data_IF_808086942413
#
_entry.id   IF_808086942413
#
_cell.length_a   1.000
_cell.length_b   1.000
_cell.length_c   1.000
_cell.angle_alpha   90.00
_cell.angle_beta   90.00
_cell.angle_gamma   90.00
#
_symmetry.space_group_name_H-M   'P 1'
#
loop_
_entity.id
_entity.type
_entity.pdbx_description
1 polymer ?
#
# COMPACT_ATOMS: atom_id res chain seq x y z
N UNK A 1 51.23 48.89 3.81
CA UNK A 1 50.19 48.47 3.62
C UNK A 1 49.83 47.15 3.21
N UNK A 2 49.73 45.99 3.91
CA UNK A 2 49.54 45.02 3.24
C UNK A 2 47.98 44.21 3.32
N UNK A 3 48.11 44.45 2.41
CA UNK A 3 46.46 44.05 2.16
C UNK A 3 46.28 42.27 2.23
N UNK A 4 45.59 41.57 3.14
CA UNK A 4 44.81 40.42 3.43
C UNK A 4 44.05 39.77 2.19
N UNK A 5 44.17 39.04 1.33
CA UNK A 5 42.95 38.89 1.00
C UNK A 5 42.55 37.23 1.90
N UNK A 6 41.33 37.44 2.29
CA UNK A 6 40.58 36.20 2.64
C UNK A 6 39.98 35.23 1.88
N UNK A 7 40.85 34.44 1.94
CA UNK A 7 39.96 33.16 0.99
C UNK A 7 38.52 32.40 1.43
N UNK A 8 37.69 33.05 1.45
CA UNK A 8 36.22 32.39 1.64
C UNK A 8 36.16 30.88 1.06
N UNK A 9 36.53 29.88 1.56
CA UNK A 9 36.45 28.55 1.64
C UNK A 9 34.92 27.78 1.54
N UNK A 10 34.48 27.94 -0.03
CA UNK A 10 32.99 27.84 0.21
C UNK A 10 33.10 25.70 0.39
N UNK A 11 32.58 25.78 1.70
CA UNK A 11 32.25 24.34 2.07
C UNK A 11 31.19 23.57 1.17
N UNK A 12 31.09 23.17 0.02
CA UNK A 12 30.63 22.39 -0.64
C UNK A 12 29.76 21.42 0.22
N UNK A 13 28.17 21.27 0.73
CA UNK A 13 27.64 20.81 1.28
C UNK A 13 27.67 19.18 0.15
N UNK A 14 28.04 17.87 0.80
CA UNK A 14 27.93 17.32 0.17
C UNK A 14 26.50 16.44 0.16
N UNK A 15 25.83 16.37 -0.53
CA UNK A 15 24.30 15.99 -0.84
C UNK A 15 24.10 14.43 -0.46
N UNK A 16 23.78 13.87 0.76
CA UNK A 16 23.69 12.51 1.52
C UNK A 16 22.53 12.41 0.59
N UNK A 17 22.47 10.86 -0.26
CA UNK A 17 21.38 10.27 -0.87
C UNK A 17 21.05 9.31 0.28
N UNK A 18 19.60 9.11 0.37
CA UNK A 18 19.06 7.67 0.81
C UNK A 18 18.68 6.92 -0.26
N UNK A 19 18.73 5.67 0.09
CA UNK A 19 17.78 4.73 -0.76
C UNK A 19 16.66 4.29 0.16
N UNK A 20 15.73 4.36 -0.32
CA UNK A 20 14.23 3.65 0.17
C UNK A 20 13.79 2.96 -1.47
N UNK A 21 13.31 1.51 -0.71
CA UNK A 21 12.66 0.77 -1.47
C UNK A 21 10.63 1.22 -1.53
N UNK A 22 10.11 1.14 -2.66
CA UNK A 22 9.27 1.21 -2.77
C UNK A 22 8.44 0.12 -3.72
N UNK A 23 6.91 -0.69 -3.05
CA UNK A 23 6.79 -1.65 -3.95
C UNK A 23 5.06 -1.84 -4.76
N UNK A 24 4.89 -2.52 -5.30
CA UNK A 24 3.46 -2.96 -5.91
C UNK A 24 2.77 -4.32 -5.50
N UNK A 25 1.93 -4.80 -4.71
CA UNK A 25 1.59 -6.25 -5.26
C UNK A 25 0.10 -6.40 -5.41
N UNK A 26 -0.30 -6.77 -6.39
CA UNK A 26 -1.80 -8.09 -6.23
C UNK A 26 -1.66 -8.44 -5.20
N UNK A 27 -2.94 -9.15 -4.75
CA UNK A 27 -3.00 -9.80 -3.94
C UNK A 27 -4.25 -10.69 -4.46
N UNK A 28 -4.53 -10.55 -5.58
CA UNK A 28 -5.26 -12.40 -6.36
C UNK A 28 -6.29 -12.05 -5.77
N UNK A 29 -7.15 -11.17 -5.60
CA UNK A 29 -8.51 -11.49 -4.95
C UNK A 29 -8.14 -12.05 -3.21
N UNK A 30 -7.92 -11.38 -2.51
CA UNK A 30 -7.66 -11.08 -0.86
C UNK A 30 -9.03 -10.84 -0.48
N UNK A 31 -9.48 -11.69 0.12
CA UNK A 31 -11.16 -12.10 0.45
C UNK A 31 -11.28 -12.87 1.61
N UNK A 32 -11.90 -11.84 2.75
CA UNK A 32 -12.20 -12.93 3.71
C UNK A 32 -13.14 -13.98 3.98
N UNK A 33 -13.58 -14.64 4.74
CA UNK A 33 -14.76 -15.85 4.61
C UNK A 33 -16.42 -15.25 5.17
N UNK A 34 -16.52 -13.88 4.94
CA UNK A 34 -17.64 -13.18 5.27
C UNK A 34 -18.09 -12.56 3.69
N UNK A 35 -19.55 -12.64 3.81
CA UNK A 35 -20.53 -12.03 2.96
C UNK A 35 -20.46 -10.53 2.79
N UNK A 36 -19.55 -10.11 2.27
CA UNK A 36 -20.29 -8.33 2.37
C UNK A 36 -21.31 -7.28 0.99
N UNK A 37 -22.48 -7.11 2.71
CA UNK A 37 -23.46 -6.66 1.83
C UNK A 37 -23.51 -5.79 0.28
N UNK A 38 -24.19 -5.95 -0.12
CA UNK A 38 -24.24 -5.65 -1.77
C UNK A 38 -23.15 -5.71 -2.47
N UNK A 39 -22.21 -6.65 -2.16
CA UNK A 39 -20.92 -7.63 -2.55
C UNK A 39 -21.47 -8.46 -3.61
N UNK A 40 -20.75 -9.18 -5.06
CA UNK A 40 -20.67 -9.69 -5.26
C UNK A 40 -19.36 -11.24 -5.11
N UNK A 41 -19.11 -11.31 -3.73
CA UNK A 41 -18.14 -11.84 -3.39
C UNK A 41 -18.54 -13.57 -3.04
N UNK A 42 -19.55 -14.10 -3.73
CA UNK A 42 -20.20 -15.34 -2.92
C UNK A 42 -19.14 -16.24 -3.56
N UNK A 43 -18.32 -16.27 -4.32
CA UNK A 43 -17.71 -17.12 -5.02
C UNK A 43 -16.25 -17.12 -3.78
N UNK A 44 -15.91 -16.25 -2.94
CA UNK A 44 -14.82 -16.42 -2.03
C UNK A 44 -15.84 -16.72 -0.47
N UNK A 45 -16.56 -17.36 -0.50
CA UNK A 45 -17.93 -18.00 0.90
C UNK A 45 -16.90 -19.55 0.59
N UNK A 46 -17.00 -19.87 2.03
CA UNK A 46 -17.09 -21.09 2.64
C UNK A 46 -17.82 -22.24 1.63
N UNK A 47 -18.98 -21.54 1.11
CA UNK A 47 -20.13 -22.28 0.84
C UNK A 47 -19.90 -22.03 -0.90
N UNK A 48 -19.10 -21.40 -1.22
CA UNK A 48 -18.64 -20.68 -2.78
C UNK A 48 -17.90 -21.67 -3.54
N UNK A 49 -17.89 -21.32 -5.00
CA UNK A 49 -17.46 -22.02 -5.84
C UNK A 49 -15.89 -22.33 -5.62
N UNK A 50 -14.80 -21.74 -5.04
CA UNK A 50 -13.33 -21.63 -4.37
C UNK A 50 -13.56 -22.45 -3.01
N UNK A 51 -14.83 -22.64 -2.12
CA UNK A 51 -14.43 -22.86 -0.89
C UNK A 51 -13.74 -22.48 -0.31
N UNK A 52 -13.57 -21.39 -0.27
CA UNK A 52 -12.83 -20.49 0.51
C UNK A 52 -13.12 -20.43 1.92
N UNK A 53 -12.53 -21.08 3.11
CA UNK A 53 -12.19 -20.95 4.16
C UNK A 53 -11.12 -20.39 5.01
N UNK A 54 -11.45 -20.80 6.39
CA UNK A 54 -10.89 -19.85 7.37
C UNK A 54 -8.89 -19.94 7.45
N UNK A 55 -8.70 -21.89 6.75
CA UNK A 55 -7.76 -22.30 6.39
C UNK A 55 -7.04 -21.38 5.24
N UNK A 56 -7.47 -21.63 4.09
CA UNK A 56 -7.35 -20.55 2.87
C UNK A 56 -6.78 -19.16 3.22
N UNK A 57 -7.75 -18.51 3.98
CA UNK A 57 -7.76 -17.27 4.38
C UNK A 57 -6.23 -17.14 4.89
N UNK A 58 -5.90 -17.49 6.33
CA UNK A 58 -5.14 -16.96 7.17
C UNK A 58 -3.94 -17.87 6.03
N UNK A 59 -3.68 -18.82 5.54
CA UNK A 59 -2.40 -19.06 4.80
C UNK A 59 -1.98 -18.20 4.04
N UNK A 60 -3.12 -17.55 2.78
CA UNK A 60 -3.02 -16.94 2.04
C UNK A 60 -2.59 -15.17 2.56
N UNK A 61 -2.76 -14.96 3.76
CA UNK A 61 -2.26 -13.80 4.78
C UNK A 61 -1.06 -13.90 5.28
N UNK A 62 -1.29 -14.69 5.73
CA UNK A 62 0.58 -15.18 5.97
C UNK A 62 1.67 -15.26 4.56
N UNK A 63 1.66 -15.56 3.80
CA UNK A 63 2.42 -15.69 2.71
C UNK A 63 2.63 -14.02 1.55
N UNK A 64 1.76 -13.75 1.86
CA UNK A 64 1.24 -12.17 1.76
C UNK A 64 1.70 -11.46 2.13
N UNK A 65 2.18 -11.98 3.53
CA UNK A 65 2.58 -10.83 4.73
C UNK A 65 4.38 -11.17 4.39
N UNK A 66 4.78 -12.49 4.03
CA UNK A 66 6.21 -12.58 4.21
C UNK A 66 6.74 -12.22 3.09
N UNK A 67 5.73 -12.08 1.47
CA UNK A 67 6.27 -11.39 0.17
C UNK A 67 6.40 -10.22 0.79
N UNK A 68 5.67 -9.49 1.15
CA UNK A 68 5.39 -8.13 1.62
C UNK A 68 6.96 -7.58 2.48
N UNK A 69 6.60 -8.37 3.88
CA UNK A 69 7.83 -7.99 4.54
C UNK A 69 9.46 -8.43 3.43
N UNK A 70 9.84 -9.32 2.94
CA UNK A 70 10.81 -9.76 2.05
C UNK A 70 11.41 -8.68 1.43
N UNK A 71 10.23 -8.12 0.48
CA UNK A 71 10.53 -6.94 -0.60
C UNK A 71 11.75 -5.86 -0.29
N UNK A 72 12.55 -5.66 -0.91
CA UNK A 72 13.41 -4.71 -1.15
C UNK A 72 14.99 -4.80 0.17
N UNK A 73 14.53 -5.91 1.03
CA UNK A 73 15.44 -6.47 1.80
C UNK A 73 16.70 -6.54 1.28
N UNK A 74 16.88 -6.47 0.28
CA UNK A 74 17.75 -6.95 -0.45
C UNK A 74 19.35 -5.99 -0.72
N UNK A 75 18.16 -4.63 -0.65
CA UNK A 75 19.04 -3.19 -0.69
C UNK A 75 18.76 -2.32 0.37
N UNK A 76 17.42 -2.33 1.13
CA UNK A 76 17.38 -1.66 2.17
C UNK A 76 17.01 -2.46 3.45
N UNK A 77 17.84 -2.79 4.75
CA UNK A 77 17.44 -3.52 5.74
C UNK A 77 15.90 -3.13 6.04
N UNK A 78 15.37 -1.64 6.10
CA UNK A 78 14.22 -1.80 6.39
C UNK A 78 12.96 -2.57 5.49
N UNK A 79 13.18 -2.77 4.57
CA UNK A 79 12.67 -3.18 3.40
C UNK A 79 11.87 -1.89 2.58
N UNK A 80 11.03 -2.26 2.01
CA UNK A 80 10.01 -1.25 1.45
C UNK A 80 9.30 -0.60 2.59
N UNK A 81 9.35 0.91 2.36
CA UNK A 81 8.39 1.90 2.65
C UNK A 81 7.30 2.03 2.75
N UNK A 82 6.47 1.60 1.46
CA UNK A 82 5.61 1.53 1.25
C UNK A 82 4.97 0.46 0.23
N UNK A 83 3.96 -0.55 0.04
CA UNK A 83 3.72 -1.18 -0.88
C UNK A 83 2.00 -1.07 -1.57
N UNK A 84 1.63 -0.52 -2.41
CA UNK A 84 0.97 -0.43 -2.84
C UNK A 84 0.44 -1.77 -3.06
N UNK A 85 -1.08 -2.02 -2.79
CA UNK A 85 -1.62 -3.59 -2.98
C UNK A 85 -2.92 -3.43 -4.18
N UNK A 86 -3.51 -4.31 -4.63
CA UNK A 86 -4.49 -4.65 -5.60
C UNK A 86 -5.14 -6.13 -5.07
N UNK A 87 -6.68 -5.74 -5.53
CA UNK A 87 -7.51 -7.04 -4.81
C UNK A 87 -7.33 -7.14 -3.49
N UNK A 88 -7.67 -6.08 -2.60
CA UNK A 88 -7.87 -6.29 -1.50
C UNK A 88 -9.62 -6.52 -1.02
N UNK A 89 -10.03 -6.87 -0.52
CA UNK A 89 -11.77 -6.78 0.04
C UNK A 89 -11.82 -5.74 0.77
N UNK A 90 -11.78 -5.17 1.69
CA UNK A 90 -12.07 -4.56 2.85
C UNK A 90 -10.97 -4.28 4.07
N UNK A 91 -11.62 -3.40 4.63
CA UNK A 91 -10.47 -2.86 5.86
C UNK A 91 -10.21 -3.77 6.96
N UNK A 92 -10.89 -4.83 6.88
CA UNK A 92 -10.95 -6.33 8.20
C UNK A 92 -9.48 -6.86 7.41
N UNK A 93 -9.81 -6.91 6.47
CA UNK A 93 -8.51 -7.85 5.19
C UNK A 93 -7.13 -6.87 5.64
N UNK A 94 -7.34 -5.84 5.05
CA UNK A 94 -6.05 -4.92 5.55
C UNK A 94 -5.21 -4.99 6.41
N UNK A 95 -6.12 -4.80 7.92
CA UNK A 95 -6.01 -4.96 8.99
C UNK A 95 -5.20 -6.29 9.85
N UNK A 96 -6.03 -7.66 8.61
CA UNK A 96 -5.13 -8.89 9.43
C UNK A 96 -4.04 -9.03 8.35
N UNK A 97 -4.22 -8.60 7.36
CA UNK A 97 -2.39 -8.55 6.40
C UNK A 97 -1.61 -7.97 7.25
N UNK A 98 -1.38 -6.74 7.89
CA UNK A 98 -0.62 -6.35 8.78
C UNK A 98 -0.14 -6.61 10.01
N UNK A 99 -1.71 -7.52 10.95
CA UNK A 99 -1.43 -8.28 11.86
C UNK A 99 -0.58 -9.81 11.56
N UNK A 100 -0.04 -9.90 10.79
CA UNK A 100 0.50 -11.14 10.35
C UNK A 100 2.49 -10.59 11.27
N UNK A 101 2.69 -11.68 11.77
CA UNK A 101 3.91 -12.02 12.21
C UNK A 101 5.08 -10.92 11.92
N UNK A 102 5.48 -10.82 10.43
CA UNK A 102 6.41 -10.37 9.89
C UNK A 102 6.14 -9.07 9.73
N UNK A 103 5.10 -8.49 9.48
CA UNK A 103 4.97 -7.15 9.78
C UNK A 103 4.40 -6.65 10.51
N UNK A 104 3.53 -7.17 11.43
CA UNK A 104 3.63 -6.58 12.68
C UNK A 104 5.11 -6.28 13.68
N UNK A 105 5.72 -7.33 13.46
CA UNK A 105 6.87 -7.31 13.84
C UNK A 105 7.95 -5.64 13.84
N UNK A 106 7.66 -5.40 12.48
CA UNK A 106 7.68 -4.19 11.45
C UNK A 106 7.00 -3.03 12.34
N UNK A 107 6.01 -3.15 12.65
CA UNK A 107 5.11 -2.23 12.90
C UNK A 107 4.54 -1.43 11.48
N UNK A 108 4.27 -2.59 10.46
CA UNK A 108 3.34 -1.74 9.60
C UNK A 108 1.86 -0.88 9.65
N UNK A 109 1.77 -0.15 9.35
CA UNK A 109 0.25 0.16 8.96
C UNK A 109 -0.15 -0.23 7.93
N UNK A 110 -1.82 0.23 7.31
CA UNK A 110 -2.51 0.77 6.43
C UNK A 110 -3.28 1.90 6.43
N UNK A 111 -3.65 1.72 4.44
CA UNK A 111 -4.56 2.78 4.33
C UNK A 111 -5.11 2.03 3.70
N UNK A 112 -6.99 1.87 3.91
CA UNK A 112 -7.51 0.99 2.62
C UNK A 112 -8.91 2.23 2.95
N UNK A 113 -10.01 2.35 1.44
CA UNK A 113 -11.05 2.86 1.69
C UNK A 113 -12.06 2.23 0.59
N UNK A 114 -13.09 2.04 0.98
CA UNK A 114 -14.27 1.13 0.30
C UNK A 114 -14.31 1.83 -0.79
N UNK A 115 -14.63 1.08 -2.34
CA UNK A 115 -14.43 1.98 -3.21
C UNK A 115 -15.98 1.27 -3.96
N UNK A 116 -16.71 1.59 -4.82
CA UNK A 116 -17.90 1.54 -5.73
C UNK A 116 -17.52 0.01 -6.29
N UNK A 117 -16.38 -1.02 -6.14
CA UNK A 117 -16.52 -2.09 -7.10
C UNK A 117 -17.44 -3.69 -7.04
N UNK A 118 -18.00 -3.91 -7.55
CA UNK A 118 -19.43 -4.86 -7.46
C UNK A 118 -19.00 -6.23 -6.60
N UNK A 119 -17.46 -6.50 -6.66
CA UNK A 119 -16.99 -7.82 -6.58
C UNK A 119 -16.59 -7.22 -4.95
N UNK A 120 -16.38 -6.24 -4.83
CA UNK A 120 -15.96 -5.40 -3.10
C UNK A 120 -14.60 -6.01 -3.18
N UNK A 121 -13.74 -5.63 -4.18
CA UNK A 121 -12.15 -5.32 -4.13
C UNK A 121 -11.74 -4.15 -4.29
N UNK A 122 -10.86 -3.54 -3.61
CA UNK A 122 -10.06 -2.41 -3.72
C UNK A 122 -8.82 -2.00 -3.84
N UNK A 123 -7.93 -0.68 -3.94
CA UNK A 123 -6.50 -0.81 -3.97
C UNK A 123 -6.29 -0.15 -2.41
N UNK A 124 -5.06 -1.27 -1.89
CA UNK A 124 -4.72 -0.72 -0.34
C UNK A 124 -3.34 0.20 -0.56
N UNK A 125 -2.73 0.49 0.93
CA UNK A 125 -1.79 1.18 1.23
C UNK A 125 -1.21 0.10 1.93
N UNK A 126 0.12 -0.56 2.30
CA UNK A 126 0.61 -0.60 3.63
C UNK A 126 1.94 -0.28 3.56
N UNK A 127 2.42 0.44 4.69
CA UNK A 127 3.53 1.37 5.49
C UNK A 127 4.54 1.15 6.28
N UNK A 128 5.64 1.02 6.26
CA UNK A 128 6.48 1.32 7.41
C UNK A 128 6.34 2.59 8.46
N UNK A 129 5.86 2.85 9.11
CA UNK A 129 5.82 4.49 9.76
C UNK A 129 7.09 5.22 10.14
N UNK A 130 8.27 4.20 10.29
CA UNK A 130 9.68 4.47 10.38
C UNK A 130 10.00 5.14 9.09
N UNK A 131 9.51 4.92 8.02
CA UNK A 131 9.95 5.58 6.50
C UNK A 131 9.11 6.17 6.20
N UNK A 132 7.44 6.06 6.15
CA UNK A 132 6.88 7.13 5.48
C UNK A 132 5.31 7.65 6.43
N UNK A 133 5.39 8.80 6.42
CA UNK A 133 4.52 9.46 6.96
C UNK A 133 3.27 9.92 6.89
N UNK A 134 1.91 9.24 5.79
CA UNK A 134 0.99 9.68 5.63
C UNK A 134 0.37 10.80 6.41
N UNK A 135 -0.29 11.57 5.86
CA UNK A 135 -1.06 12.85 6.37
C UNK A 135 -2.55 13.03 5.80
N UNK A 136 -2.60 12.86 4.03
CA UNK A 136 -3.49 12.86 3.49
C UNK A 136 -4.04 11.54 2.67
N UNK A 137 -4.90 10.96 2.56
CA UNK A 137 -5.53 10.18 1.97
C UNK A 137 -7.05 10.51 0.94
N UNK A 138 -7.37 9.95 -0.25
CA UNK A 138 -8.58 9.96 -0.36
C UNK A 138 -8.58 9.26 -2.29
N UNK A 139 -10.12 8.38 -2.25
CA UNK A 139 -10.19 7.98 -3.14
C UNK A 139 -10.33 9.05 -4.86
N UNK A 140 -10.09 8.91 -5.98
CA UNK A 140 -9.98 9.48 -6.91
C UNK A 140 -10.78 8.73 -7.74
N UNK A 141 -12.05 8.92 -8.36
CA UNK A 141 -12.76 8.25 -9.07
C UNK A 141 -12.17 8.19 -10.70
N UNK A 142 -12.12 7.42 -11.31
CA UNK A 142 -12.13 6.76 -12.54
C UNK A 142 -13.40 7.57 -14.02
N UNK A 143 -12.98 8.27 -14.42
CA UNK A 143 -13.80 8.99 -14.94
C UNK A 143 -13.49 7.93 -16.66
N UNK A 144 -14.23 7.47 -17.51
CA UNK A 144 -14.03 6.99 -18.54
C UNK A 144 -14.32 8.51 -19.90
N UNK A 145 -13.35 8.11 -20.74
CA UNK A 145 -13.34 9.36 -21.74
C UNK A 145 -14.93 9.79 -22.29
N UNK A 146 -15.37 8.80 -22.52
CA UNK A 146 -17.05 8.94 -23.32
C UNK A 146 -18.18 9.64 -22.13
N UNK A 147 -17.88 9.86 -20.90
CA UNK A 147 -18.71 9.92 -19.99
C UNK A 147 -19.55 8.81 -19.35
N UNK A 148 -19.27 7.89 -19.58
CA UNK A 148 -19.77 6.57 -19.44
C UNK A 148 -19.79 6.26 -17.77
N UNK A 149 -20.50 6.38 -17.08
CA UNK A 149 -20.48 5.98 -15.60
C UNK A 149 -21.50 4.81 -15.36
N UNK A 150 -21.98 4.17 -16.62
CA UNK A 150 -22.94 3.11 -16.04
C UNK A 150 -21.94 1.75 -15.70
N UNK A 151 -20.58 2.15 -15.32
CA UNK A 151 -19.63 1.05 -14.78
C UNK A 151 -18.82 1.85 -13.93
N UNK A 152 -19.68 1.27 -12.45
CA UNK A 152 -18.66 1.58 -10.94
C UNK A 152 -17.34 0.49 -11.52
N UNK A 153 -16.02 1.68 -11.45
CA UNK A 153 -15.13 0.57 -11.51
C UNK A 153 -13.95 1.31 -10.13
N UNK A 154 -13.02 0.35 -9.67
CA UNK A 154 -11.98 1.12 -8.47
C UNK A 154 -11.55 2.19 -8.95
N UNK A 155 -11.56 2.99 -8.00
CA UNK A 155 -11.25 4.52 -8.15
C UNK A 155 -9.43 4.31 -7.88
N UNK A 156 -8.85 5.27 -7.82
CA UNK A 156 -7.31 5.58 -7.64
C UNK A 156 -7.07 5.48 -5.97
N UNK A 157 -6.32 5.43 -5.37
CA UNK A 157 -6.12 5.53 -4.03
C UNK A 157 -4.65 6.50 -3.83
N UNK A 158 -5.49 7.68 -3.30
CA UNK A 158 -4.52 8.58 -3.65
C UNK A 158 -3.74 8.71 -2.06
N UNK A 159 -2.41 8.63 -1.71
CA UNK A 159 -1.84 9.08 -0.34
C UNK A 159 -0.73 9.97 -0.33
N UNK A 160 -1.18 10.71 0.00
CA UNK A 160 -0.11 12.33 0.47
C UNK A 160 0.79 11.96 1.53
N UNK A 161 2.28 12.04 1.74
CA UNK A 161 2.65 11.83 3.06
C UNK A 161 4.67 12.36 2.67
N UNK A 162 5.32 12.02 4.24
CA UNK A 162 6.20 12.53 3.50
C UNK A 162 7.51 11.22 3.68
N UNK A 163 8.48 11.04 2.70
CA UNK A 163 9.48 9.55 2.61
C UNK A 163 10.64 10.68 2.52
N UNK A 164 11.60 10.42 3.68
CA UNK A 164 12.62 10.83 4.02
C UNK A 164 12.49 13.01 4.47
N UNK A 165 11.72 12.65 4.71
CA UNK A 165 11.33 14.39 4.98
C UNK A 165 10.31 15.60 3.65
N UNK A 166 10.59 14.69 2.48
CA UNK A 166 10.15 15.26 1.53
C UNK A 166 8.77 14.81 0.81
N UNK A 167 7.63 15.57 0.57
CA UNK A 167 6.76 15.18 0.27
C UNK A 167 6.40 14.56 -1.06
N UNK A 168 5.43 13.62 -1.27
CA UNK A 168 5.34 12.52 -1.95
C UNK A 168 4.11 11.91 -2.00
N UNK A 169 3.59 12.09 -3.00
CA UNK A 169 2.05 11.65 -3.71
C UNK A 169 2.11 10.35 -4.50
N UNK A 170 1.54 9.23 -3.58
CA UNK A 170 1.62 7.72 -3.68
C UNK A 170 0.08 7.81 -4.85
N UNK A 171 -0.02 6.75 -5.95
CA UNK A 171 -1.04 6.65 -6.18
C UNK A 171 -1.20 4.91 -6.86
N UNK A 172 -2.02 4.48 -6.33
CA UNK A 172 -2.40 3.06 -6.25
C UNK A 172 -3.17 2.85 -6.99
N UNK A 173 -3.24 1.68 -8.06
CA UNK A 173 -4.42 1.98 -9.21
C UNK A 173 -4.09 -0.02 -9.77
N UNK A 174 -5.08 -0.38 -10.30
CA UNK A 174 -5.86 -1.39 -10.76
C UNK A 174 -6.44 -1.86 -11.61
#
# INVERSE_FOLDING_TARGET
MISAFGVSAALAQEKKFSLYAVGFYNQENLFDTCHDEGKNDYDFLPSGSYKWNAMKYTNKLRNMARAIADMGTDRTPLGCAFVGLAEVENETVAKDLVSQEPLAARGFEYIHEEGPDARGIDCALVYNPKQFQPYNHFLKPYVYENGDDSRATRPFLVVQGKLAGEDVTVVVCH
#
